data_IF_893304339153
#
_entry.id   IF_893304339153
#
_cell.length_a   1.000
_cell.length_b   1.000
_cell.length_c   1.000
_cell.angle_alpha   90.00
_cell.angle_beta   90.00
_cell.angle_gamma   90.00
#
_symmetry.space_group_name_H-M   'P 1'
#
loop_
_entity.id
_entity.type
_entity.pdbx_description
1 polymer ?
#
# COMPACT_ATOMS: atom_id res chain seq x y z
N UNK A 1 19.05 -3.35 10.65
CA UNK A 1 20.04 -2.35 9.78
C UNK A 1 21.63 -3.00 9.73
N UNK A 2 21.98 -4.66 10.10
CA UNK A 2 23.27 -5.00 11.23
C UNK A 2 24.16 -4.58 10.31
N UNK A 3 24.39 -4.37 9.04
CA UNK A 3 25.76 -4.00 8.75
C UNK A 3 25.86 -2.38 8.33
N UNK A 4 24.94 -1.80 9.38
CA UNK A 4 25.87 -0.38 10.10
C UNK A 4 26.07 -0.13 11.48
N UNK A 5 26.94 0.86 11.49
CA UNK A 5 27.32 1.37 12.83
C UNK A 5 25.74 1.30 13.81
N UNK A 6 26.54 1.20 14.81
CA UNK A 6 25.16 1.57 16.45
C UNK A 6 24.62 3.21 15.93
N UNK A 7 26.09 3.95 16.22
CA UNK A 7 25.71 5.31 15.74
C UNK A 7 25.14 5.90 14.77
N UNK A 8 25.12 5.50 13.88
CA UNK A 8 24.85 5.51 12.22
C UNK A 8 23.44 4.86 12.24
N UNK A 9 23.06 4.02 13.04
CA UNK A 9 21.38 3.90 13.55
C UNK A 9 21.09 4.58 14.35
N UNK A 10 21.12 4.83 14.79
CA UNK A 10 21.29 5.99 16.46
C UNK A 10 20.68 7.26 15.54
N UNK A 11 21.91 7.99 14.88
CA UNK A 11 21.11 9.09 14.18
C UNK A 11 20.21 9.28 13.35
N UNK A 12 20.29 7.56 12.35
CA UNK A 12 19.01 7.92 11.41
C UNK A 12 17.61 7.74 12.27
N UNK A 13 17.83 6.90 13.34
CA UNK A 13 16.59 6.43 13.84
C UNK A 13 16.25 8.32 14.66
N UNK A 14 16.78 9.05 15.25
CA UNK A 14 16.61 10.33 15.68
C UNK A 14 16.35 11.17 14.29
N UNK A 15 16.79 11.08 13.51
CA UNK A 15 16.82 12.54 12.21
C UNK A 15 15.22 11.63 11.26
N UNK A 16 14.91 10.82 11.09
CA UNK A 16 14.12 10.04 10.30
C UNK A 16 13.17 9.36 10.78
N UNK A 17 11.74 9.50 10.46
CA UNK A 17 10.60 8.16 10.64
C UNK A 17 10.11 7.26 9.62
N UNK A 18 9.80 6.20 9.35
CA UNK A 18 10.03 5.37 8.57
C UNK A 18 8.69 4.84 8.56
N UNK A 19 8.00 5.08 7.24
CA UNK A 19 6.12 4.49 7.22
C UNK A 19 5.21 5.87 8.56
N UNK A 20 4.76 6.58 6.84
CA UNK A 20 3.72 7.67 7.04
C UNK A 20 2.25 6.92 8.00
N UNK A 21 2.01 5.61 7.42
CA UNK A 21 0.60 5.34 7.44
C UNK A 21 0.59 3.66 8.06
N UNK A 22 -0.69 3.50 8.83
CA UNK A 22 -1.18 2.81 9.82
C UNK A 22 -2.07 1.95 9.07
N UNK A 23 -2.61 0.40 9.25
CA UNK A 23 -3.15 -0.34 8.94
C UNK A 23 -4.59 -0.07 9.72
N UNK A 24 -5.47 0.64 9.40
CA UNK A 24 -6.88 0.37 10.05
C UNK A 24 -7.77 -0.68 9.48
N UNK A 25 -7.67 -1.67 8.83
CA UNK A 25 -8.31 -2.14 8.17
C UNK A 25 -8.02 -3.28 6.77
N UNK A 26 -8.55 -4.32 7.16
CA UNK A 26 -8.15 -5.31 6.00
C UNK A 26 -9.48 -6.55 5.66
N UNK A 27 -9.15 -6.42 4.20
CA UNK A 27 -10.66 -7.25 3.80
C UNK A 27 -10.33 -7.90 2.48
N UNK A 28 -10.63 -9.53 2.77
CA UNK A 28 -10.50 -10.08 1.49
C UNK A 28 -9.80 -11.48 2.16
N UNK A 29 -9.80 -12.72 1.66
CA UNK A 29 -8.73 -13.70 1.51
C UNK A 29 -7.70 -13.93 0.96
N UNK A 30 -6.81 -14.58 1.48
CA UNK A 30 -5.18 -14.98 1.31
C UNK A 30 -4.86 -14.90 0.21
N UNK A 31 -5.61 -15.62 -0.77
CA UNK A 31 -5.88 -16.30 -1.89
C UNK A 31 -6.11 -15.10 -2.98
N UNK A 32 -7.05 -14.43 -2.89
CA UNK A 32 -7.81 -13.37 -3.76
C UNK A 32 -7.52 -11.86 -3.16
N UNK A 33 -8.02 -10.88 -3.81
CA UNK A 33 -8.06 -9.45 -3.59
C UNK A 33 -8.09 -8.91 -2.12
N UNK A 34 -6.75 -8.29 -1.99
CA UNK A 34 -6.83 -8.11 -0.54
C UNK A 34 -7.05 -6.39 -0.66
N UNK A 35 -8.07 -6.27 -0.19
CA UNK A 35 -8.12 -4.60 0.22
C UNK A 35 -7.39 -4.09 1.53
N UNK A 36 -6.69 -2.78 1.58
CA UNK A 36 -6.62 -2.28 2.40
C UNK A 36 -6.84 -1.16 2.50
N UNK A 37 -7.12 -0.60 3.94
CA UNK A 37 -7.55 0.72 4.44
C UNK A 37 -6.15 1.16 5.48
N UNK A 38 -6.24 2.32 4.94
CA UNK A 38 -4.72 2.92 5.79
C UNK A 38 -5.44 4.21 6.49
N UNK A 39 -4.90 4.44 7.63
CA UNK A 39 -4.78 5.66 8.31
C UNK A 39 -3.34 6.56 7.69
N UNK A 40 -3.68 8.01 7.62
CA UNK A 40 -2.34 9.16 7.40
C UNK A 40 -2.37 9.93 8.70
N UNK A 41 -1.30 10.16 8.95
CA UNK A 41 -1.29 10.99 10.09
C UNK A 41 -2.06 11.89 10.55
N UNK A 42 -3.00 12.38 9.61
CA UNK A 42 -3.45 13.70 9.55
C UNK A 42 -5.05 12.58 10.53
N UNK A 43 -5.15 11.82 10.15
CA UNK A 43 -6.41 10.34 10.75
C UNK A 43 -7.74 10.32 9.22
N UNK A 44 -7.08 11.30 7.83
CA UNK A 44 -7.73 10.40 7.10
C UNK A 44 -7.91 9.21 6.74
N UNK A 45 -8.18 8.52 5.63
CA UNK A 45 -8.32 7.20 5.45
C UNK A 45 -8.15 7.14 3.96
N UNK A 46 -7.17 6.59 3.32
CA UNK A 46 -7.06 5.86 2.13
C UNK A 46 -6.91 3.95 1.78
N UNK A 47 -7.39 3.83 0.57
CA UNK A 47 -7.44 2.79 0.43
C UNK A 47 -6.24 2.43 -0.71
N UNK A 48 -5.64 0.87 -1.04
CA UNK A 48 -5.04 0.24 -1.25
C UNK A 48 -5.53 -1.28 -1.79
N UNK A 49 -5.35 -1.93 -3.21
CA UNK A 49 -6.31 -3.25 -3.20
C UNK A 49 -4.95 -4.04 -4.11
N UNK A 50 -4.48 -5.16 -3.34
CA UNK A 50 -3.77 -5.69 -4.18
C UNK A 50 -4.93 -7.13 -4.84
N UNK A 51 -4.26 -6.83 -6.13
CA UNK A 51 -5.07 -7.86 -7.16
C UNK A 51 -4.32 -9.13 -7.64
N UNK A 52 -4.07 -10.19 -7.53
CA UNK A 52 -3.48 -11.39 -7.30
C UNK A 52 -4.33 -11.47 -9.48
N UNK A 53 -3.84 -11.69 -10.40
CA UNK A 53 -4.10 -12.03 -11.47
C UNK A 53 -5.29 -13.19 -11.89
N UNK A 54 -5.78 -13.21 -12.36
CA UNK A 54 -7.30 -13.73 -12.89
C UNK A 54 -6.04 -15.40 -13.60
N UNK A 55 -6.91 -16.46 -13.59
CA UNK A 55 -5.94 -17.63 -14.66
C UNK A 55 -6.22 -16.97 -16.21
N UNK A 56 -5.48 -17.48 -17.21
CA UNK A 56 -5.85 -17.40 -18.49
C UNK A 56 -6.29 -17.80 -19.00
N UNK A 57 -7.36 -17.70 -20.16
CA UNK A 57 -8.20 -18.20 -21.45
C UNK A 57 -7.52 -19.63 -20.82
N UNK A 58 -6.43 -20.12 -21.07
CA UNK A 58 -6.31 -21.54 -21.24
C UNK A 58 -5.81 -22.28 -20.09
N UNK A 59 -6.10 -21.91 -18.95
CA UNK A 59 -6.09 -21.92 -17.68
C UNK A 59 -4.84 -21.65 -17.03
N UNK A 60 -3.78 -21.12 -17.70
CA UNK A 60 -2.08 -21.24 -17.07
C UNK A 60 -2.64 -19.83 -15.86
N UNK A 61 -1.86 -20.15 -15.00
CA UNK A 61 -2.00 -19.17 -13.56
C UNK A 61 -0.67 -18.45 -13.55
N UNK A 62 -0.80 -17.15 -14.01
CA UNK A 62 0.09 -15.93 -13.89
C UNK A 62 -0.15 -15.52 -12.11
N UNK A 63 1.67 -15.28 -11.97
CA UNK A 63 2.25 -14.86 -10.78
C UNK A 63 2.31 -13.18 -10.51
N UNK A 64 1.68 -12.83 -11.56
CA UNK A 64 1.50 -11.34 -12.15
C UNK A 64 0.40 -10.73 -10.33
N UNK A 65 1.12 -9.89 -9.61
CA UNK A 65 0.20 -9.09 -9.54
C UNK A 65 -0.02 -7.50 -9.57
N UNK A 66 -1.05 -6.95 -9.02
CA UNK A 66 -1.57 -5.85 -9.31
C UNK A 66 -1.58 -5.03 -8.39
N UNK A 67 -1.23 -3.88 -7.72
CA UNK A 67 -1.32 -2.86 -6.59
C UNK A 67 -1.51 -1.74 -7.01
N UNK A 68 -3.53 -1.35 -6.98
CA UNK A 68 -4.20 -0.61 -7.13
C UNK A 68 -3.10 1.16 -5.76
N UNK A 69 -3.28 2.04 -5.90
CA UNK A 69 -2.77 3.08 -4.75
C UNK A 69 -3.55 4.61 -5.11
N UNK A 70 -3.67 4.76 -4.17
CA UNK A 70 -4.85 6.42 -3.86
C UNK A 70 -3.49 7.07 -4.15
N UNK A 71 -3.73 8.46 -4.74
CA UNK A 71 -3.45 9.54 -5.14
C UNK A 71 -3.68 10.75 -4.56
N UNK A 72 -4.63 10.86 -3.83
CA UNK A 72 -5.65 11.71 -3.37
C UNK A 72 -6.50 11.40 -2.07
N UNK A 73 -6.90 12.07 -0.94
CA UNK A 73 -7.89 12.03 -0.04
C UNK A 73 -9.09 12.62 -0.72
N UNK A 74 -9.88 11.23 -1.07
CA UNK A 74 -10.89 11.90 -1.71
C UNK A 74 -10.73 12.21 -2.99
N UNK A 75 -11.58 12.51 -4.13
CA UNK A 75 -11.05 13.02 -5.69
C UNK A 75 -11.87 14.47 -5.42
N UNK A 76 -10.86 15.51 -6.59
CA UNK A 76 -11.65 16.58 -6.86
C UNK A 76 -12.48 16.60 -8.18
N UNK A 77 -12.50 15.78 -8.77
CA UNK A 77 -13.06 15.23 -9.94
C UNK A 77 -14.67 15.16 -9.91
N UNK A 78 -14.83 14.97 -8.96
CA UNK A 78 -16.47 14.72 -8.03
C UNK A 78 -17.49 13.58 -9.26
N UNK A 79 -16.63 12.64 -9.67
CA UNK A 79 -17.72 11.96 -10.77
C UNK A 79 -18.72 11.48 -9.59
N UNK A 80 -19.90 11.27 -10.09
CA UNK A 80 -20.84 10.65 -9.36
C UNK A 80 -21.39 8.75 -9.13
N UNK A 81 -20.61 8.58 -9.64
CA UNK A 81 -20.63 7.10 -9.93
C UNK A 81 -19.34 6.39 -9.08
N UNK A 82 -18.76 7.46 -8.37
CA UNK A 82 -17.26 6.64 -8.06
C UNK A 82 -17.35 7.70 -6.33
N UNK A 83 -17.14 6.49 -5.68
CA UNK A 83 -17.07 6.91 -3.98
C UNK A 83 -16.36 7.49 -3.36
N UNK A 84 -15.28 8.11 -3.82
CA UNK A 84 -14.57 9.05 -3.74
C UNK A 84 -14.49 10.42 -4.14
N UNK A 85 -15.23 9.97 -5.36
CA UNK A 85 -15.77 11.11 -5.96
C UNK A 85 -16.82 12.10 -5.25
N UNK A 86 -17.74 11.23 -4.71
CA UNK A 86 -19.07 11.65 -3.46
C UNK A 86 -18.41 12.63 -2.59
N UNK A 87 -17.32 11.70 -1.89
CA UNK A 87 -16.40 12.44 -0.50
C UNK A 87 -16.34 13.17 -0.71
N UNK A 88 -15.69 13.88 -1.75
CA UNK A 88 -15.42 15.30 -2.33
C UNK A 88 -13.86 15.11 -1.93
N UNK A 89 -12.83 16.31 -2.69
CA UNK A 89 -11.71 16.49 -2.39
C UNK A 89 -11.31 17.07 -0.97
N UNK A 90 -9.99 16.59 -0.07
CA UNK A 90 -9.29 16.80 1.14
C UNK A 90 -8.21 17.67 1.14
N UNK A 91 -7.44 16.99 -0.02
CA UNK A 91 -5.74 17.11 0.01
C UNK A 91 -5.31 15.84 -0.98
N UNK A 92 -4.20 16.67 -1.88
CA UNK A 92 -2.68 15.47 -2.09
C UNK A 92 -2.48 14.65 -1.18
N UNK A 93 -2.44 13.59 -1.87
CA UNK A 93 -0.87 12.50 -1.15
C UNK A 93 0.23 12.88 -0.87
N UNK A 94 1.38 13.34 0.09
CA UNK A 94 2.65 13.22 -0.39
C UNK A 94 3.24 12.16 -0.96
N UNK A 95 4.20 11.84 -1.19
CA UNK A 95 5.17 10.99 -2.38
C UNK A 95 5.04 10.02 -1.47
N UNK A 96 5.77 10.15 -0.10
CA UNK A 96 5.80 9.43 1.18
C UNK A 96 4.19 8.26 1.35
N UNK A 97 3.38 8.90 1.57
CA UNK A 97 2.25 8.44 2.20
C UNK A 97 1.75 7.32 0.36
N UNK A 98 1.79 7.73 -0.96
CA UNK A 98 1.82 6.60 -2.13
C UNK A 98 3.05 5.79 -2.00
N UNK A 99 3.76 5.98 -1.87
CA UNK A 99 5.02 5.01 -1.50
C UNK A 99 5.00 3.87 -0.30
N UNK A 100 4.13 4.24 0.99
CA UNK A 100 3.84 3.77 1.75
C UNK A 100 3.35 2.66 1.76
N UNK A 101 1.96 2.76 0.81
CA UNK A 101 0.94 2.07 0.27
C UNK A 101 1.10 0.82 -0.59
N UNK A 102 2.80 0.92 -1.55
CA UNK A 102 3.61 -0.08 -2.20
C UNK A 102 4.10 -0.90 -0.68
N UNK A 103 5.30 -0.10 -0.09
CA UNK A 103 6.06 -0.88 1.22
C UNK A 103 5.34 -1.57 2.12
N UNK A 104 4.41 -0.36 2.64
CA UNK A 104 3.49 -1.72 4.05
C UNK A 104 2.49 -2.62 2.95
N UNK A 105 2.42 -2.92 1.67
CA UNK A 105 1.51 -4.21 1.17
C UNK A 105 3.00 -4.70 1.43
N UNK A 106 3.69 -4.60 0.82
CA UNK A 106 4.82 -5.78 0.57
C UNK A 106 5.26 -6.49 1.95
N UNK A 107 5.27 -5.43 3.57
CA UNK A 107 5.61 -5.86 4.70
C UNK A 107 4.70 -7.06 5.30
N UNK A 108 3.35 -6.31 4.89
CA UNK A 108 2.72 -7.42 5.20
C UNK A 108 2.30 -9.11 4.01
N UNK A 109 2.99 -8.71 2.81
CA UNK A 109 3.05 -10.24 2.35
C UNK A 109 4.49 -10.91 2.71
N UNK A 110 4.96 -10.71 3.58
CA UNK A 110 6.49 -10.81 3.46
C UNK A 110 6.04 -11.68 4.78
N UNK A 111 5.16 -10.87 5.96
CA UNK A 111 4.45 -11.65 6.96
C UNK A 111 3.47 -12.70 7.03
N UNK A 112 2.95 -12.88 5.82
CA UNK A 112 2.34 -14.04 5.40
C UNK A 112 3.44 -14.93 5.18
N UNK A 113 3.93 -14.94 4.07
CA UNK A 113 4.52 -16.38 3.14
C UNK A 113 5.93 -16.17 3.48
N UNK A 114 6.54 -15.60 4.53
CA UNK A 114 7.86 -15.58 4.82
C UNK A 114 9.21 -14.46 3.54
N UNK A 115 9.78 -14.77 3.87
CA UNK A 115 11.16 -14.17 3.33
C UNK A 115 10.87 -14.82 1.44
N UNK A 116 9.84 -14.44 0.31
CA UNK A 116 9.26 -14.98 -0.34
C UNK A 116 10.15 -13.73 -1.31
N UNK A 117 9.62 -13.97 -2.59
CA UNK A 117 9.60 -12.74 -3.68
C UNK A 117 8.68 -11.99 -3.96
N UNK A 118 9.72 -10.11 -4.01
CA UNK A 118 8.67 -9.13 -4.02
C UNK A 118 7.16 -9.58 -4.77
N UNK A 119 6.24 -8.50 -4.28
CA UNK A 119 5.02 -9.05 -5.17
C UNK A 119 4.99 -8.04 -6.12
N UNK A 120 6.00 -6.14 -5.91
CA UNK A 120 5.73 -5.18 -6.64
C UNK A 120 7.19 -5.25 -7.01
N UNK A 121 7.70 -5.77 -8.87
CA UNK A 121 8.91 -5.92 -9.10
C UNK A 121 8.97 -5.04 -10.42
N UNK A 122 8.54 -4.11 -10.62
CA UNK A 122 7.60 -2.96 -11.57
C UNK A 122 7.86 -1.79 -11.36
N UNK A 123 8.39 -1.13 -10.46
CA UNK A 123 8.94 -0.13 -10.04
C UNK A 123 9.98 1.00 -10.43
#
# INVERSE_FOLDING_TARGET
MTNLTELLQHNLSEAFEFSTIELAHKQGSADTTQKFLWKLRDGQLVESVLIPASPSLYGDQSDRHTLCVSTQVGCAYGCKFCASGLDGFKRDLEPSEIIDQVLATERWHKEQEGVGERLINNL
#
